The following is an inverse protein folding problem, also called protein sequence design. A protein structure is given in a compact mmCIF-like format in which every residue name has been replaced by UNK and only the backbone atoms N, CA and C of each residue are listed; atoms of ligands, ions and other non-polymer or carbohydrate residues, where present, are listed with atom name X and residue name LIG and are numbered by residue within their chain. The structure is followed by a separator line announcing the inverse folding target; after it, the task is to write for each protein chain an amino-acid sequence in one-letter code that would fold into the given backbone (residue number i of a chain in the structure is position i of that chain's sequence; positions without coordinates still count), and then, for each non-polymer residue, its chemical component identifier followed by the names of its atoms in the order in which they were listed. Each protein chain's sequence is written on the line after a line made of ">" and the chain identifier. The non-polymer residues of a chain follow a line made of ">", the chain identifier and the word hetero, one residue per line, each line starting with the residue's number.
data_IF_855502760267
#
_entry.id   IF_855502760267
#
_cell.length_a   1.000
_cell.length_b   1.000
_cell.length_c   1.000
_cell.angle_alpha   90.00
_cell.angle_beta   90.00
_cell.angle_gamma   90.00
#
_symmetry.space_group_name_H-M   'P 1'
#
loop_
_entity.id
_entity.type
_entity.pdbx_description
1 polymer ?
#
# COMPACT_ATOMS: atom_id res chain seq x y z
N UNK A 1 -12.83 -102.97 -32.82
CA UNK A 1 -11.55 -104.06 -31.65
C UNK A 1 -10.13 -103.20 -32.66
N UNK A 2 -9.15 -103.39 -31.74
CA UNK A 2 -8.43 -103.28 -30.45
C UNK A 2 -8.16 -101.97 -29.94
N UNK A 3 -8.10 -101.43 -28.91
CA UNK A 3 -7.24 -101.31 -27.63
C UNK A 3 -5.70 -101.11 -28.04
N UNK A 4 -5.35 -100.21 -27.59
CA UNK A 4 -4.22 -99.94 -26.42
C UNK A 4 -3.60 -98.59 -26.11
N UNK A 5 -4.25 -98.23 -25.07
CA UNK A 5 -3.40 -96.94 -24.66
C UNK A 5 -1.91 -96.59 -24.24
N UNK A 6 -1.46 -95.19 -23.60
CA UNK A 6 -0.63 -94.98 -22.94
C UNK A 6 -0.95 -93.43 -22.97
N UNK A 7 -0.70 -93.12 -21.23
CA UNK A 7 -0.88 -92.21 -20.78
C UNK A 7 0.53 -91.27 -20.42
N UNK A 8 0.27 -89.81 -20.14
CA UNK A 8 1.29 -89.04 -19.57
C UNK A 8 1.89 -87.98 -20.63
N UNK A 9 2.22 -86.74 -19.74
CA UNK A 9 2.08 -86.46 -18.68
C UNK A 9 1.58 -84.40 -18.65
N UNK A 10 1.21 -83.61 -17.79
CA UNK A 10 0.75 -82.57 -17.02
C UNK A 10 2.24 -81.37 -17.62
N UNK A 11 1.30 -80.73 -18.10
CA UNK A 11 1.57 -79.01 -18.22
C UNK A 11 2.12 -78.87 -16.58
N UNK A 12 3.18 -77.26 -17.27
CA UNK A 12 2.69 -76.16 -17.32
C UNK A 12 3.93 -75.27 -18.16
N UNK A 13 3.15 -74.58 -19.08
CA UNK A 13 2.51 -72.97 -19.44
C UNK A 13 4.01 -72.35 -18.32
N UNK A 14 4.92 -71.34 -19.06
CA UNK A 14 6.01 -70.57 -19.49
C UNK A 14 6.44 -70.07 -20.38
N UNK A 15 6.00 -68.63 -20.95
CA UNK A 15 6.09 -68.07 -22.04
C UNK A 15 7.60 -68.10 -22.52
N UNK A 16 7.75 -67.97 -23.89
CA UNK A 16 8.66 -67.36 -24.38
C UNK A 16 9.22 -66.12 -23.96
N UNK A 17 10.46 -65.96 -22.99
CA UNK A 17 11.19 -64.90 -22.66
C UNK A 17 12.14 -64.19 -23.77
N UNK A 18 12.02 -63.52 -25.04
CA UNK A 18 12.41 -63.11 -25.89
C UNK A 18 13.46 -61.51 -25.28
N UNK A 19 14.61 -61.33 -25.28
CA UNK A 19 15.31 -60.20 -25.09
C UNK A 19 14.81 -59.27 -25.79
N UNK A 20 14.74 -58.02 -24.98
CA UNK A 20 14.48 -56.92 -25.56
C UNK A 20 14.78 -55.98 -24.67
N UNK A 21 16.04 -55.62 -24.70
CA UNK A 21 16.77 -54.68 -23.94
C UNK A 21 16.06 -53.25 -23.94
N UNK A 22 15.08 -52.99 -22.91
CA UNK A 22 14.48 -51.64 -22.99
C UNK A 22 15.43 -50.40 -22.34
N UNK A 23 15.86 -50.23 -23.02
CA UNK A 23 16.57 -48.14 -22.97
C UNK A 23 15.03 -47.97 -22.19
N UNK A 24 15.27 -47.60 -21.07
CA UNK A 24 13.72 -46.76 -20.86
C UNK A 24 14.53 -45.22 -20.95
N UNK A 25 14.61 -44.81 -22.33
CA UNK A 25 14.36 -43.48 -21.84
C UNK A 25 13.14 -42.76 -21.25
N UNK A 26 13.60 -42.47 -19.90
CA UNK A 26 12.39 -41.61 -19.16
C UNK A 26 12.55 -39.96 -19.93
N UNK A 27 12.12 -39.47 -20.66
CA UNK A 27 11.83 -38.28 -20.90
C UNK A 27 11.34 -37.34 -19.97
N UNK A 28 12.41 -36.87 -18.81
CA UNK A 28 12.12 -35.74 -17.92
C UNK A 28 11.71 -34.74 -18.60
N UNK A 29 10.25 -34.39 -19.18
CA UNK A 29 10.23 -33.33 -19.20
C UNK A 29 10.37 -32.20 -18.18
N UNK A 30 11.08 -31.29 -18.33
CA UNK A 30 11.54 -30.35 -17.40
C UNK A 30 10.30 -29.92 -16.87
N UNK A 31 9.98 -29.76 -15.55
CA UNK A 31 8.89 -29.35 -14.63
C UNK A 31 9.18 -27.91 -14.85
N UNK A 32 8.65 -27.36 -16.15
CA UNK A 32 8.50 -26.00 -16.57
C UNK A 32 7.44 -24.94 -14.75
N UNK A 33 8.75 -24.77 -13.65
CA UNK A 33 8.73 -23.72 -12.56
C UNK A 33 8.00 -22.63 -13.32
N UNK A 34 6.66 -22.13 -12.99
CA UNK A 34 6.41 -21.19 -13.10
C UNK A 34 7.00 -19.98 -12.19
N UNK A 35 7.89 -19.29 -12.63
CA UNK A 35 8.85 -18.71 -12.40
C UNK A 35 7.24 -17.53 -12.06
N UNK A 36 7.05 -17.22 -10.74
CA UNK A 36 6.19 -16.56 -10.37
C UNK A 36 6.64 -16.58 -8.71
N UNK A 37 7.72 -14.99 -8.45
CA UNK A 37 8.16 -15.10 -6.78
C UNK A 37 7.32 -15.64 -6.13
N UNK A 38 7.06 -16.30 -5.16
CA UNK A 38 6.71 -16.97 -3.92
C UNK A 38 7.21 -16.18 -3.04
N UNK A 39 6.31 -15.34 -2.40
CA UNK A 39 6.52 -14.63 -1.20
C UNK A 39 6.10 -15.34 -0.05
N UNK A 40 6.62 -15.56 0.75
CA UNK A 40 7.31 -15.76 2.67
C UNK A 40 6.59 -15.09 3.47
N UNK A 41 6.02 -14.92 4.40
CA UNK A 41 6.31 -14.55 5.68
C UNK A 41 7.55 -14.18 6.42
N UNK A 42 7.83 -15.28 6.15
CA UNK A 42 9.09 -15.79 7.36
C UNK A 42 10.30 -15.22 6.88
N UNK A 43 10.31 -14.72 5.47
CA UNK A 43 11.22 -14.67 4.33
C UNK A 43 11.51 -13.07 4.08
N UNK A 44 12.36 -12.57 5.28
CA UNK A 44 12.66 -10.71 5.11
C UNK A 44 12.86 -10.50 3.63
N UNK A 45 13.91 -11.19 2.64
CA UNK A 45 14.32 -11.16 1.61
C UNK A 45 12.60 -10.98 1.18
N UNK A 46 12.02 -12.24 0.59
CA UNK A 46 10.64 -12.08 0.02
C UNK A 46 9.98 -11.35 0.24
N UNK A 47 9.66 -10.76 1.71
CA UNK A 47 8.88 -9.87 1.84
C UNK A 47 9.78 -8.42 1.30
N UNK A 48 10.65 -7.93 1.69
CA UNK A 48 11.61 -6.91 1.23
C UNK A 48 11.53 -6.45 -0.12
N UNK A 49 11.58 -7.68 -0.75
CA UNK A 49 11.20 -7.62 -2.62
C UNK A 49 9.43 -7.42 -2.47
N UNK A 50 8.93 -7.94 -1.91
CA UNK A 50 7.27 -7.50 -2.46
C UNK A 50 7.13 -6.06 -2.01
N UNK A 51 7.75 -5.39 -1.14
CA UNK A 51 7.55 -4.08 -0.59
C UNK A 51 8.32 -3.62 -1.58
N UNK A 52 9.58 -3.36 -2.21
CA UNK A 52 9.82 -3.11 -3.67
C UNK A 52 9.11 -2.98 -4.85
N UNK A 53 8.40 -4.27 -5.19
CA UNK A 53 7.61 -4.56 -6.23
C UNK A 53 6.36 -3.67 -5.58
N UNK A 54 5.62 -3.47 -4.71
CA UNK A 54 4.24 -3.09 -4.19
C UNK A 54 4.71 -1.10 -4.81
N UNK A 55 5.70 -0.40 -4.03
CA UNK A 55 6.46 0.59 -4.13
C UNK A 55 6.17 0.94 -5.52
N UNK A 56 7.27 -0.06 -6.12
CA UNK A 56 7.35 0.37 -7.45
C UNK A 56 5.99 1.00 -8.66
N UNK A 57 5.06 -0.15 -8.57
CA UNK A 57 3.54 0.40 -9.40
C UNK A 57 2.36 1.11 -8.62
N UNK A 58 2.17 0.87 -7.14
CA UNK A 58 1.17 0.82 -6.41
C UNK A 58 1.17 1.65 -5.24
N UNK A 59 2.58 2.57 -5.64
CA UNK A 59 2.97 3.45 -4.15
C UNK A 59 2.53 5.22 -4.29
N UNK A 60 2.59 5.11 -5.75
CA UNK A 60 2.53 6.32 -5.90
C UNK A 60 0.80 6.63 -5.17
N UNK A 61 -0.27 5.86 -5.03
CA UNK A 61 -1.34 5.73 -5.00
C UNK A 61 -1.85 5.08 -3.36
N UNK A 62 -1.09 4.29 -3.05
CA UNK A 62 -0.92 3.17 -2.25
C UNK A 62 -0.17 3.23 -1.39
N UNK A 63 -0.12 3.16 0.04
CA UNK A 63 1.26 3.06 1.15
C UNK A 63 0.85 1.66 2.21
N UNK A 64 2.00 1.33 2.54
CA UNK A 64 2.41 -0.20 3.38
C UNK A 64 1.65 0.53 4.70
N UNK A 65 2.18 1.81 4.66
CA UNK A 65 1.69 2.28 6.37
C UNK A 65 0.48 3.19 6.83
N UNK A 66 0.22 3.44 7.58
CA UNK A 66 -0.85 4.47 7.78
C UNK A 66 -1.53 5.26 6.79
N UNK A 67 -0.26 6.00 6.34
CA UNK A 67 -0.64 6.96 5.58
C UNK A 67 -1.13 7.32 4.59
N UNK A 68 -2.64 7.94 4.51
CA UNK A 68 -3.25 8.01 2.89
C UNK A 68 -2.97 8.67 1.59
N UNK A 69 -3.09 8.11 0.67
CA UNK A 69 -2.23 8.76 -0.47
C UNK A 69 -3.63 9.07 -1.45
N UNK A 70 -3.46 9.24 -2.65
CA UNK A 70 -4.55 9.12 -3.72
C UNK A 70 -5.47 7.98 -3.85
N UNK A 71 -5.16 7.00 -3.16
CA UNK A 71 -5.89 5.56 -2.21
C UNK A 71 -5.81 5.60 -0.90
N UNK A 72 -6.39 4.13 -0.52
CA UNK A 72 -6.40 3.44 0.80
C UNK A 72 -5.12 3.25 0.78
N UNK A 73 -4.84 3.12 2.02
CA UNK A 73 -3.65 2.68 2.77
C UNK A 73 -3.73 0.97 2.64
N UNK A 74 -2.25 0.40 3.25
CA UNK A 74 -2.69 -1.36 3.60
C UNK A 74 -3.01 -1.46 4.60
N UNK A 75 -3.31 -1.23 5.86
CA UNK A 75 -3.90 -1.11 7.18
C UNK A 75 -5.82 -0.96 6.64
N UNK A 76 -5.60 0.10 5.88
CA UNK A 76 -7.43 0.47 5.91
C UNK A 76 -7.53 -1.17 4.65
N UNK A 77 -6.79 -1.52 3.52
CA UNK A 77 -7.12 -2.69 2.68
C UNK A 77 -7.45 -3.56 3.57
N UNK A 78 -6.60 -3.72 4.51
CA UNK A 78 -6.44 -5.40 5.14
C UNK A 78 -7.85 -5.48 6.14
N UNK A 79 -7.81 -4.18 6.48
CA UNK A 79 -9.25 -4.39 7.62
C UNK A 79 -9.92 -4.39 7.28
N UNK A 80 -10.84 -4.17 5.63
CA UNK A 80 -12.11 -4.29 4.80
C UNK A 80 -11.79 -5.95 4.31
N UNK A 81 -10.78 -6.06 3.72
CA UNK A 81 -10.47 -7.66 2.67
C UNK A 81 -10.57 -8.81 4.12
N UNK A 82 -9.84 -8.73 5.19
CA UNK A 82 -9.54 -9.71 5.98
C UNK A 82 -11.17 -10.21 6.59
N UNK A 83 -12.35 -9.98 6.17
CA UNK A 83 -13.67 -10.19 6.65
C UNK A 83 -14.08 -11.37 4.79
N UNK A 84 -13.45 -11.16 4.47
CA UNK A 84 -13.49 -12.37 3.54
C UNK A 84 -12.70 -13.87 4.05
N UNK A 85 -11.88 -14.10 4.80
CA UNK A 85 -11.64 -15.12 5.62
C UNK A 85 -9.96 -15.11 5.28
N UNK A 86 -9.76 -16.11 4.63
CA UNK A 86 -8.01 -16.35 4.83
C UNK A 86 -7.23 -15.72 4.18
N UNK A 87 -6.22 -15.91 4.14
CA UNK A 87 -5.25 -14.91 3.53
C UNK A 87 -5.14 -15.23 2.18
N UNK A 88 -5.76 -17.26 1.55
CA UNK A 88 -5.56 -17.24 -0.10
C UNK A 88 -7.37 -16.29 -0.29
N UNK A 89 -7.96 -16.35 0.06
CA UNK A 89 -9.39 -15.48 0.00
C UNK A 89 -9.22 -14.10 -0.32
N UNK A 90 -7.96 -13.58 0.22
CA UNK A 90 -8.20 -12.09 0.77
C UNK A 90 -7.16 -11.67 -0.74
N UNK A 91 -6.42 -13.16 -0.87
CA UNK A 91 -5.22 -12.76 -2.15
C UNK A 91 -5.96 -12.72 -3.35
N UNK A 92 -6.61 -14.16 -3.63
CA UNK A 92 -7.82 -13.69 -4.85
C UNK A 92 -8.56 -12.78 -4.75
N UNK A 93 -9.14 -12.41 -3.64
CA UNK A 93 -10.03 -10.93 -4.19
C UNK A 93 -9.53 -9.60 -4.50
N UNK A 94 -8.00 -9.72 -4.17
CA UNK A 94 -6.79 -8.29 -4.30
C UNK A 94 -6.58 -8.63 -6.04
N UNK A 95 -6.15 -9.51 -6.11
CA UNK A 95 -5.86 -10.09 -7.51
C UNK A 95 -7.10 -9.49 -8.42
N UNK A 96 -7.84 -10.31 -8.04
CA UNK A 96 -9.71 -9.92 -9.07
C UNK A 96 -9.75 -8.45 -9.57
N UNK A 97 -9.64 -7.81 -7.78
CA UNK A 97 -10.20 -6.93 -8.18
C UNK A 97 -8.86 -5.53 -8.91
N UNK A 98 -7.96 -5.98 -8.56
CA UNK A 98 -6.14 -4.93 -9.20
C UNK A 98 -6.36 -5.35 -10.69
N UNK A 99 -6.78 -6.67 -11.59
CA UNK A 99 -6.20 -6.50 -12.54
C UNK A 99 -7.69 -5.83 -13.30
N UNK A 100 -8.91 -5.96 -12.98
CA UNK A 100 -9.91 -5.60 -13.60
C UNK A 100 -11.03 -4.95 -12.52
N UNK A 101 -10.48 -3.68 -12.18
CA UNK A 101 -11.45 -2.96 -11.20
C UNK A 101 -12.81 -2.07 -11.80
N UNK A 102 -13.71 -2.68 -11.54
CA UNK A 102 -15.46 -2.39 -11.56
C UNK A 102 -16.29 -2.21 -10.66
N UNK A 103 -17.33 -1.24 -10.89
CA UNK A 103 -17.79 -0.66 -9.81
C UNK A 103 -18.91 -2.04 -9.01
N UNK A 104 -19.02 -3.15 -9.91
CA UNK A 104 -19.97 -4.25 -9.15
C UNK A 104 -19.02 -5.11 -8.09
N UNK A 105 -17.60 -5.57 -8.65
CA UNK A 105 -16.21 -5.88 -7.92
C UNK A 105 -15.55 -4.98 -6.83
N UNK A 106 -16.68 -4.17 -6.46
CA UNK A 106 -16.24 -2.95 -5.20
C UNK A 106 -16.13 -3.39 -3.46
N UNK A 107 -15.15 -3.86 -3.39
CA UNK A 107 -15.48 -4.16 -1.47
C UNK A 107 -15.16 -3.14 -0.24
N UNK A 108 -14.99 -2.32 -1.33
CA UNK A 108 -14.75 -0.68 0.01
C UNK A 108 -15.89 0.48 -0.70
N UNK A 109 -16.72 0.68 -0.57
CA UNK A 109 -17.92 1.40 -1.28
C UNK A 109 -17.33 3.02 -0.79
N UNK A 110 -17.05 3.00 0.52
CA UNK A 110 -16.75 4.28 1.17
C UNK A 110 -15.51 4.73 0.44
N UNK A 111 -14.34 3.90 0.43
CA UNK A 111 -13.50 3.92 -0.35
C UNK A 111 -13.64 4.94 -2.07
N UNK A 112 -14.40 4.26 -2.35
CA UNK A 112 -14.37 4.73 -4.12
C UNK A 112 -15.44 5.68 -3.97
N UNK A 113 -15.98 6.32 -3.38
CA UNK A 113 -16.90 7.49 -2.53
C UNK A 113 -15.57 8.60 -2.39
N UNK A 114 -14.64 7.93 -1.51
CA UNK A 114 -13.86 9.04 -1.21
C UNK A 114 -12.24 9.31 -2.17
N UNK A 115 -12.01 8.31 -2.80
CA UNK A 115 -10.78 8.39 -3.77
C UNK A 115 -11.13 8.29 -5.14
N UNK A 116 -12.70 7.75 -5.77
CA UNK A 116 -12.85 7.35 -6.89
C UNK A 116 -12.88 5.78 -7.39
N UNK A 117 -13.05 5.07 -8.15
CA UNK A 117 -12.27 3.82 -8.89
C UNK A 117 -11.41 3.31 -8.81
N UNK A 118 -10.43 2.59 -8.62
CA UNK A 118 -9.00 2.14 -8.88
C UNK A 118 -9.12 2.68 -10.32
N UNK A 119 -8.02 3.23 -10.84
CA UNK A 119 -7.90 2.95 -12.51
C UNK A 119 -7.32 1.74 -12.83
N UNK A 120 -8.29 1.60 -14.28
CA UNK A 120 -7.55 0.30 -14.95
C UNK A 120 -5.88 0.45 -15.50
N UNK A 121 -4.49 0.09 -15.04
CA UNK A 121 -3.61 0.10 -15.31
C UNK A 121 -2.83 -1.75 -15.91
N UNK A 122 -1.72 -1.15 -16.86
CA UNK A 122 -1.45 -2.71 -16.56
C UNK A 122 -0.14 -2.40 -15.63
N UNK A 123 -0.04 -3.04 -14.99
CA UNK A 123 0.89 -3.84 -13.94
C UNK A 123 1.40 -5.00 -14.10
N UNK A 124 2.68 -5.30 -13.63
CA UNK A 124 3.13 -6.34 -13.80
C UNK A 124 2.82 -7.33 -12.63
N UNK A 125 2.39 -8.68 -13.03
CA UNK A 125 1.45 -9.52 -12.34
C UNK A 125 2.61 -10.10 -10.77
N UNK A 126 3.64 -9.80 -10.66
CA UNK A 126 4.61 -9.91 -10.01
C UNK A 126 3.99 -8.52 -8.70
N UNK A 127 3.99 -7.69 -9.66
CA UNK A 127 3.17 -6.52 -8.50
C UNK A 127 1.93 -6.60 -7.70
N UNK A 128 1.30 -7.08 -8.72
CA UNK A 128 0.00 -7.30 -8.45
C UNK A 128 0.33 -8.35 -7.02
N UNK A 129 0.86 -9.41 -7.47
CA UNK A 129 1.09 -10.73 -6.47
C UNK A 129 1.30 -10.08 -4.83
N UNK A 130 2.35 -9.52 -5.02
CA UNK A 130 3.35 -8.92 -3.83
C UNK A 130 2.32 -7.64 -3.53
N UNK A 131 1.39 -7.30 -3.62
CA UNK A 131 0.10 -6.18 -3.18
C UNK A 131 -0.50 -7.18 -2.30
N UNK A 132 -0.92 -8.43 -3.43
CA UNK A 132 -2.29 -9.15 -2.11
C UNK A 132 -1.58 -9.90 -1.22
N UNK A 133 -0.47 -9.75 -1.59
CA UNK A 133 0.30 -10.75 -0.60
C UNK A 133 0.63 -9.99 1.00
N UNK A 134 1.13 -8.71 0.69
CA UNK A 134 1.21 -7.64 1.89
C UNK A 134 -0.13 -7.67 2.65
N UNK A 135 -1.20 -7.45 2.10
CA UNK A 135 -2.61 -7.20 2.10
C UNK A 135 -3.14 -8.18 2.94
N UNK A 136 -3.35 -9.54 1.98
CA UNK A 136 -3.68 -10.80 2.72
C UNK A 136 -2.95 -11.20 3.93
N UNK A 137 -1.37 -10.62 4.06
CA UNK A 137 -0.46 -11.23 5.32
C UNK A 137 -0.14 -9.55 6.33
N UNK A 138 -0.92 -8.99 5.85
CA UNK A 138 -0.83 -7.43 7.06
C UNK A 138 -0.33 -7.52 8.31
N UNK A 139 -1.50 -8.78 8.82
CA UNK A 139 -0.94 -8.92 10.42
C UNK A 139 -0.18 -10.02 10.93
N UNK A 140 -0.18 -10.87 10.13
CA UNK A 140 1.38 -11.69 10.50
C UNK A 140 2.50 -10.99 10.16
N UNK A 141 2.64 -10.13 9.25
CA UNK A 141 3.70 -9.23 8.84
C UNK A 141 3.78 -8.14 10.54
N UNK A 142 2.76 -7.41 10.71
CA UNK A 142 2.73 -6.61 11.58
C UNK A 142 3.13 -7.51 13.46
N UNK A 143 2.86 -8.26 13.38
CA UNK A 143 3.45 -9.32 14.35
C UNK A 143 5.18 -9.49 14.15
N UNK A 144 5.23 -10.08 13.10
CA UNK A 144 6.69 -9.95 12.81
C UNK A 144 7.50 -8.68 13.28
N UNK A 145 7.92 -8.23 14.51
CA UNK A 145 8.91 -7.31 14.56
C UNK A 145 9.94 -6.36 14.06
N UNK A 146 10.32 -7.15 12.69
CA UNK A 146 10.90 -6.76 11.75
C UNK A 146 10.20 -5.91 10.46
N UNK A 147 9.70 -6.19 10.31
CA UNK A 147 8.44 -5.85 9.26
C UNK A 147 7.97 -3.96 9.52
N UNK A 148 8.16 -3.73 10.62
CA UNK A 148 7.64 -2.19 10.70
C UNK A 148 8.87 -1.70 10.76
N UNK A 149 9.98 -1.76 10.01
CA UNK A 149 11.40 -0.88 10.47
C UNK A 149 11.75 -0.93 8.93
N UNK A 150 10.85 0.50 8.68
CA UNK A 150 10.80 1.37 7.68
C UNK A 150 11.87 2.06 8.64
N UNK A 151 12.83 3.14 8.08
CA UNK A 151 13.86 4.07 8.75
C UNK A 151 12.42 5.03 9.47
N UNK A 152 12.58 5.24 10.82
CA UNK A 152 11.76 6.20 11.42
C UNK A 152 11.35 7.27 10.93
N UNK A 153 9.88 7.24 10.49
CA UNK A 153 9.38 8.48 9.98
C UNK A 153 8.32 8.46 10.97
N UNK A 154 8.62 9.44 11.79
CA UNK A 154 7.26 9.79 13.18
C UNK A 154 6.26 9.09 13.21
N UNK A 155 5.52 8.50 13.73
CA UNK A 155 4.31 8.34 13.19
C UNK A 155 3.69 9.35 12.77
N UNK A 156 2.46 9.46 11.26
CA UNK A 156 1.98 10.34 10.77
C UNK A 156 1.00 11.14 12.10
N UNK A 157 1.29 12.19 12.68
CA UNK A 157 0.29 12.74 13.50
C UNK A 157 -1.03 12.98 13.59
N UNK A 158 -2.33 13.19 14.17
CA UNK A 158 -3.52 13.49 13.53
C UNK A 158 -3.49 14.65 12.67
N UNK A 159 -2.77 15.58 13.30
CA UNK A 159 -1.98 16.94 12.86
C UNK A 159 -1.65 16.74 11.07
N UNK A 160 -0.73 15.97 10.46
CA UNK A 160 -0.05 16.15 9.95
C UNK A 160 -1.19 15.30 8.65
N UNK A 161 -2.14 13.99 9.37
CA UNK A 161 -3.34 13.50 8.29
C UNK A 161 -4.44 14.56 8.31
N UNK A 162 -5.06 15.42 8.86
CA UNK A 162 -5.70 16.21 8.99
C UNK A 162 -5.21 17.62 8.12
N UNK A 163 -3.63 18.28 7.98
CA UNK A 163 -3.30 19.18 6.94
C UNK A 163 -3.67 18.52 5.47
N UNK A 164 -2.88 17.00 5.18
CA UNK A 164 -2.85 16.75 4.19
C UNK A 164 -3.97 16.63 3.37
N UNK A 165 -4.98 15.93 4.30
CA UNK A 165 -6.79 15.58 3.87
C UNK A 165 -7.29 17.71 3.34
N UNK A 166 -7.02 18.48 4.24
CA UNK A 166 -7.94 19.72 4.23
C UNK A 166 -7.00 20.80 3.93
N UNK A 167 -5.82 21.22 3.48
CA UNK A 167 -4.95 22.11 3.14
C UNK A 167 -4.04 21.42 1.85
N UNK A 168 -3.46 19.91 2.26
CA UNK A 168 -2.44 19.51 1.11
C UNK A 168 -2.84 19.45 -0.23
N UNK A 169 -3.97 20.25 -1.00
CA UNK A 169 -4.51 20.54 -2.21
C UNK A 169 -3.90 21.58 -2.58
N UNK A 170 -3.55 22.67 -1.82
CA UNK A 170 -2.88 23.89 -1.82
C UNK A 170 -1.81 24.36 -1.56
N UNK A 171 -1.17 23.60 -0.38
CA UNK A 171 -0.18 23.57 0.53
C UNK A 171 0.86 22.63 0.81
N UNK A 172 1.54 22.20 -0.07
CA UNK A 172 2.42 21.19 0.26
C UNK A 172 3.63 21.42 1.52
N UNK A 173 3.75 20.54 2.05
CA UNK A 173 4.88 20.23 3.01
C UNK A 173 5.93 20.78 3.09
N UNK A 174 6.54 20.40 1.92
CA UNK A 174 8.16 20.75 1.75
C UNK A 174 7.82 21.42 0.34
N UNK A 175 8.89 22.79 0.23
CA UNK A 175 8.72 22.79 -1.04
C UNK A 175 9.50 22.43 -2.58
N UNK A 176 9.12 22.89 -3.30
CA UNK A 176 8.86 24.24 -3.46
C UNK A 176 7.14 24.53 -3.60
N UNK A 177 7.10 25.97 -3.60
CA UNK A 177 5.40 25.97 -3.37
C UNK A 177 4.62 25.50 -4.61
N UNK A 178 2.95 25.24 -4.21
CA UNK A 178 2.08 25.71 -5.38
C UNK A 178 1.13 26.14 -5.69
N UNK A 179 -0.04 26.02 -5.53
CA UNK A 179 -1.16 26.99 -5.12
C UNK A 179 -1.26 27.74 -3.65
N UNK A 180 -0.17 28.00 -2.86
CA UNK A 180 0.11 28.22 -1.56
C UNK A 180 1.22 27.96 -1.05
N UNK A 181 1.96 28.88 -0.20
CA UNK A 181 2.93 28.51 0.82
C UNK A 181 3.37 27.17 1.26
N UNK A 182 4.57 26.67 0.88
CA UNK A 182 4.48 25.38 1.80
C UNK A 182 4.31 25.45 3.50
N UNK A 183 3.87 24.06 4.14
CA UNK A 183 3.93 24.18 5.66
C UNK A 183 4.93 24.69 6.16
N UNK A 184 6.21 24.13 5.55
CA UNK A 184 7.47 24.56 6.11
C UNK A 184 8.12 25.95 6.16
N UNK A 185 7.46 26.54 5.14
CA UNK A 185 7.45 27.86 5.45
C UNK A 185 6.35 28.89 6.43
N UNK A 186 5.44 28.05 6.35
CA UNK A 186 4.17 28.97 7.42
C UNK A 186 5.12 29.01 8.79
N UNK A 187 5.45 27.64 9.06
CA UNK A 187 5.85 27.66 10.33
C UNK A 187 7.38 28.47 10.60
N UNK A 188 7.92 28.68 9.54
CA UNK A 188 9.38 29.35 9.68
C UNK A 188 8.56 30.86 9.68
N UNK A 189 7.93 31.55 8.97
CA UNK A 189 7.70 33.14 9.24
C UNK A 189 6.78 33.47 10.88
N UNK A 190 5.53 32.25 10.80
CA UNK A 190 5.01 32.72 12.33
C UNK A 190 5.84 32.24 13.66
N UNK A 191 6.88 31.30 13.35
CA UNK A 191 7.87 31.03 14.68
C UNK A 191 8.56 32.18 14.93
N UNK A 192 9.00 33.13 13.35
CA UNK A 192 9.25 34.08 14.03
C UNK A 192 8.86 35.09 14.72
N UNK A 193 7.70 35.96 14.66
CA UNK A 193 6.72 36.39 15.25
C UNK A 193 6.21 35.37 16.60
N UNK A 194 5.93 34.19 16.93
CA UNK A 194 5.42 33.83 17.93
C UNK A 194 5.87 32.72 18.63
N UNK A 195 6.60 32.86 19.94
CA UNK A 195 7.80 32.01 20.08
C UNK A 195 6.81 31.06 21.22
N UNK A 196 5.75 30.90 21.30
CA UNK A 196 4.89 29.99 21.95
C UNK A 196 4.28 29.36 21.16
N UNK A 197 4.10 27.74 20.77
CA UNK A 197 2.84 27.04 20.28
C UNK A 197 1.70 27.46 20.70
N UNK A 198 1.00 28.34 21.49
CA UNK A 198 -0.42 28.25 21.73
C UNK A 198 -0.47 29.76 21.31
N UNK A 199 0.90 30.78 21.21
CA UNK A 199 0.38 32.00 20.42
C UNK A 199 0.39 32.00 18.76
N UNK A 200 1.46 30.82 18.55
CA UNK A 200 1.78 30.43 16.98
C UNK A 200 0.27 30.04 16.93
N UNK A 201 -0.61 29.40 17.21
CA UNK A 201 -1.60 28.41 16.74
C UNK A 201 -2.52 29.37 17.01
N UNK A 202 -3.15 30.17 17.70
CA UNK A 202 -3.93 31.21 17.62
C UNK A 202 -4.09 32.05 16.60
N UNK A 203 -2.56 32.50 16.42
CA UNK A 203 -2.55 33.35 14.91
C UNK A 203 -3.06 32.89 13.65
N UNK A 204 -2.41 31.34 13.53
CA UNK A 204 -2.57 30.46 12.21
C UNK A 204 -4.48 30.52 12.47
N UNK A 205 -4.75 30.01 13.10
CA UNK A 205 -6.48 29.82 13.60
C UNK A 205 -7.11 31.32 12.98
N UNK A 206 -6.85 32.06 13.81
CA UNK A 206 -7.69 33.71 13.30
C UNK A 206 -7.36 34.31 12.17
N UNK A 207 -5.89 33.32 11.40
CA UNK A 207 -5.70 33.68 9.76
C UNK A 207 -6.56 33.18 8.74
N UNK A 208 -6.58 31.48 9.34
CA UNK A 208 -7.65 30.51 8.50
C UNK A 208 -8.45 31.04 8.35
N UNK A 209 -9.42 31.16 9.46
CA UNK A 209 -10.67 31.54 10.10
C UNK A 209 -11.41 33.21 8.86
N UNK A 210 -10.71 34.20 8.94
CA UNK A 210 -11.03 35.46 8.71
C UNK A 210 -9.93 35.83 7.85
N UNK A 211 -9.32 34.89 6.56
CA UNK A 211 -7.86 35.65 5.75
C UNK A 211 -8.07 37.28 5.50
N UNK A 212 -6.76 38.04 5.96
CA UNK A 212 -6.85 39.25 5.84
C UNK A 212 -5.29 39.74 5.32
N UNK A 213 -5.34 40.34 4.01
CA UNK A 213 -4.17 40.41 3.59
C UNK A 213 -2.89 41.17 4.48
N UNK A 214 -3.73 42.53 5.13
CA UNK A 214 -3.33 43.50 6.19
C UNK A 214 -3.10 42.56 7.56
N UNK A 215 -3.18 41.58 7.93
CA UNK A 215 -2.90 40.58 8.67
C UNK A 215 -1.83 39.29 8.47
N UNK A 216 -1.43 39.33 7.16
CA UNK A 216 -0.73 38.17 6.70
C UNK A 216 0.99 38.49 7.26
N UNK A 217 1.15 36.89 7.72
CA UNK A 217 2.75 37.23 8.11
C UNK A 217 3.50 37.25 7.26
N UNK A 218 3.09 36.44 5.83
CA UNK A 218 3.77 36.43 4.50
C UNK A 218 2.63 36.97 3.54
N UNK A 219 3.70 38.48 2.99
CA UNK A 219 2.81 39.64 2.30
C UNK A 219 3.30 38.49 1.11
N UNK A 220 4.53 38.39 0.83
CA UNK A 220 5.05 37.86 -0.47
C UNK A 220 4.24 36.46 -0.87
N UNK A 221 3.63 35.68 -0.25
CA UNK A 221 2.68 34.92 -0.84
C UNK A 221 1.48 35.18 -1.06
N UNK A 222 0.57 35.96 -0.60
CA UNK A 222 -0.19 36.95 -1.08
C UNK A 222 0.35 37.71 -2.79
N UNK A 223 1.21 38.12 -2.78
CA UNK A 223 1.48 38.47 -4.02
C UNK A 223 1.55 37.64 -5.17
N UNK A 224 2.23 36.21 -4.51
CA UNK A 224 2.34 35.31 -5.44
C UNK A 224 0.90 34.80 -5.89
N UNK A 225 0.11 33.94 -4.72
CA UNK A 225 -0.97 33.05 -4.53
C UNK A 225 -2.32 33.63 -4.79
N UNK A 226 -1.91 35.29 -4.47
CA UNK A 226 -3.38 35.46 -4.06
C UNK A 226 -3.65 35.40 -2.17
N UNK A 227 -5.12 36.39 -1.82
CA UNK A 227 -5.47 35.87 -0.42
C UNK A 227 -6.34 34.38 -0.59
N UNK A 228 -5.54 34.10 0.71
CA UNK A 228 -6.20 32.52 0.94
C UNK A 228 -7.52 32.79 1.08
N UNK A 229 -8.53 31.93 0.48
CA UNK A 229 -9.94 31.85 0.42
C UNK A 229 -10.32 31.40 1.74
N UNK A 230 -11.60 32.26 2.68
CA UNK A 230 -12.08 31.71 3.38
C UNK A 230 -12.63 30.48 3.69
N UNK A 231 -12.28 29.63 4.40
CA UNK A 231 -12.71 27.96 4.26
C UNK A 231 -13.07 28.02 5.74
N UNK A 232 -14.27 27.53 6.51
CA UNK A 232 -14.73 26.58 7.09
C UNK A 232 -14.25 25.35 7.49
N UNK A 233 -13.79 25.25 8.87
CA UNK A 233 -13.03 24.05 9.58
C UNK A 233 -13.57 23.80 11.28
N UNK A 234 -13.11 22.58 11.22
CA UNK A 234 -13.84 22.75 12.62
C UNK A 234 -12.41 22.98 13.14
N UNK A 235 -12.43 23.79 14.68
CA UNK A 235 -11.48 24.66 15.21
C UNK A 235 -10.72 23.27 15.88
N UNK A 236 -11.16 22.47 16.65
CA UNK A 236 -10.66 21.36 17.20
C UNK A 236 -9.36 20.90 15.61
N UNK A 237 -9.75 20.53 14.44
CA UNK A 237 -9.00 20.00 13.74
C UNK A 237 -7.90 21.04 13.29
N UNK A 238 -8.83 22.40 13.08
CA UNK A 238 -7.74 23.76 12.73
C UNK A 238 -6.49 23.24 14.20
N UNK A 239 -6.41 23.19 15.18
CA UNK A 239 -5.59 23.71 16.78
C UNK A 239 -4.55 22.42 16.11
N UNK A 240 -5.28 21.59 15.83
CA UNK A 240 -4.21 19.68 15.52
C UNK A 240 -3.40 20.43 14.33
N UNK A 241 -3.94 20.94 13.25
CA UNK A 241 -3.60 21.23 12.53
C UNK A 241 -2.21 22.25 12.51
N UNK A 242 -2.44 23.18 13.23
CA UNK A 242 -1.55 23.87 13.57
C UNK A 242 -0.37 23.83 14.63
N UNK A 243 -1.14 22.70 15.55
CA UNK A 243 -0.02 22.06 16.27
C UNK A 243 1.35 21.64 15.34
N UNK A 244 0.99 20.54 14.33
CA UNK A 244 1.97 19.90 13.78
C UNK A 244 2.38 20.91 12.74
N UNK A 245 2.34 21.91 12.04
CA UNK A 245 2.36 22.76 11.22
C UNK A 245 3.72 23.47 12.23
N UNK A 246 3.55 23.70 13.54
CA UNK A 246 4.52 24.33 14.19
C UNK A 246 5.50 23.50 14.50
N UNK A 247 4.96 22.42 14.40
CA UNK A 247 6.30 21.64 14.68
C UNK A 247 7.47 21.52 13.49
N UNK A 248 6.93 21.51 11.91
CA UNK A 248 7.72 21.71 11.07
C UNK A 248 9.02 22.85 11.37
N UNK A 249 8.71 24.04 12.01
CA UNK A 249 9.89 24.50 12.27
C UNK A 249 11.70 24.32 12.13
N UNK A 250 12.46 25.20 11.88
CA UNK A 250 13.79 25.02 12.06
C UNK A 250 14.16 24.44 13.57
N UNK A 251 14.29 24.06 14.12
CA UNK A 251 14.53 23.13 15.30
C UNK A 251 16.39 23.74 15.42
N UNK A 252 16.31 24.58 16.46
CA UNK A 252 17.84 25.13 16.95
C UNK A 252 18.38 23.84 17.46
N UNK A 253 19.91 23.47 16.51
CA UNK A 253 20.51 22.77 16.91
C UNK A 253 21.74 23.19 18.38
#
# INVERSE_FOLDING_TARGET
>A
MPIIMQQQSLKPFVRFILLLTGVTIFATTPACKPAGASFEVQDKQSVASAIALFESQCGACHSISPEVRNGPALPGLFSHYRRLGSPDQIKQAVLEFSTNPRHEAVRMPEAVAAFGLMPKMEFQPEAVQAGAFLIANYSSLQAAGWFQKQPDKPAQSNGERLFLQNCGACHPVQPPPRNGPPARGMAMHYSRVYKSEQSFKQALLAYVQKPDASKSLMPDAIEEFGLMPRMQFNAQELDQIAGWIYQQRPQKQ
#
